data_IF_326860988382
#
_entry.id   IF_326860988382
#
_cell.length_a   1.000
_cell.length_b   1.000
_cell.length_c   1.000
_cell.angle_alpha   90.00
_cell.angle_beta   90.00
_cell.angle_gamma   90.00
#
_symmetry.space_group_name_H-M   'P 1'
#
loop_
_entity.id
_entity.type
_entity.pdbx_description
1 polymer ?
#
# COMPACT_ATOMS: atom_id res chain seq x y z
N UNK A 1 -23.60 18.19 -40.98
CA UNK A 1 -22.20 17.88 -40.74
C UNK A 1 -22.28 18.24 -39.56
N UNK A 2 -23.31 17.85 -38.66
CA UNK A 2 -23.56 18.65 -37.30
C UNK A 2 -23.95 17.55 -36.27
N UNK A 3 -23.88 16.25 -36.71
CA UNK A 3 -24.61 15.20 -36.41
C UNK A 3 -22.90 14.34 -35.52
N UNK A 4 -21.97 14.54 -36.13
CA UNK A 4 -20.76 13.64 -35.77
C UNK A 4 -19.83 14.44 -34.49
N UNK A 5 -20.36 15.90 -34.34
CA UNK A 5 -20.07 16.85 -33.29
C UNK A 5 -20.30 16.63 -31.30
N UNK A 6 -21.75 15.93 -31.83
CA UNK A 6 -22.19 15.69 -30.48
C UNK A 6 -22.32 13.91 -29.69
N UNK A 7 -21.70 13.29 -30.53
CA UNK A 7 -21.67 12.55 -30.05
C UNK A 7 -19.90 11.92 -29.47
N UNK A 8 -18.85 12.50 -30.02
CA UNK A 8 -17.67 12.75 -29.27
C UNK A 8 -17.38 13.66 -27.89
N UNK A 9 -18.32 14.55 -27.55
CA UNK A 9 -18.11 15.17 -26.55
C UNK A 9 -18.75 14.40 -25.10
N UNK A 10 -19.13 13.55 -25.22
CA UNK A 10 -19.61 12.37 -24.54
C UNK A 10 -18.86 11.12 -23.97
N UNK A 11 -18.45 11.14 -25.20
CA UNK A 11 -17.30 9.99 -25.01
C UNK A 11 -16.15 10.74 -24.48
N UNK A 12 -15.96 11.93 -24.82
CA UNK A 12 -14.39 12.54 -23.83
C UNK A 12 -14.83 12.65 -22.53
N UNK A 13 -15.85 13.45 -22.76
CA UNK A 13 -16.48 13.03 -20.75
C UNK A 13 -16.44 11.99 -20.16
N UNK A 14 -16.31 10.72 -20.40
CA UNK A 14 -16.74 9.78 -19.87
C UNK A 14 -15.11 9.08 -20.04
N UNK A 15 -14.18 9.47 -20.58
CA UNK A 15 -13.07 9.20 -21.04
C UNK A 15 -12.12 9.45 -19.49
N UNK A 16 -12.62 11.04 -19.54
CA UNK A 16 -12.15 11.94 -18.10
C UNK A 16 -12.76 10.84 -16.90
N UNK A 17 -13.78 11.12 -16.79
CA UNK A 17 -14.14 9.98 -15.62
C UNK A 17 -13.52 8.81 -14.69
N UNK A 18 -13.37 8.13 -16.10
CA UNK A 18 -12.76 7.17 -15.67
C UNK A 18 -11.55 7.48 -15.74
N UNK A 19 -10.68 7.75 -15.96
CA UNK A 19 -8.99 8.27 -15.61
C UNK A 19 -9.05 8.97 -14.44
N UNK A 20 -9.49 9.98 -14.07
CA UNK A 20 -10.05 9.84 -12.77
C UNK A 20 -10.29 8.87 -11.74
N UNK A 21 -10.96 7.98 -11.37
CA UNK A 21 -11.39 6.73 -11.00
C UNK A 21 -9.83 6.09 -10.77
N UNK A 22 -9.38 5.66 -11.91
CA UNK A 22 -8.32 4.89 -12.20
C UNK A 22 -7.34 5.70 -11.83
N UNK A 23 -6.76 6.98 -11.42
CA UNK A 23 -5.57 7.95 -11.09
C UNK A 23 -5.92 7.59 -9.74
N UNK A 24 -7.13 7.81 -8.97
CA UNK A 24 -7.55 7.69 -7.50
C UNK A 24 -7.29 6.31 -6.61
N UNK A 25 -7.53 5.40 -7.69
CA UNK A 25 -6.89 3.57 -7.30
C UNK A 25 -5.83 3.63 -7.24
N UNK A 26 -5.30 4.11 -8.16
CA UNK A 26 -3.81 3.71 -8.28
C UNK A 26 -3.16 4.90 -7.25
N UNK A 27 -3.41 6.03 -7.18
CA UNK A 27 -3.55 6.53 -5.83
C UNK A 27 -3.58 6.14 -4.11
N UNK A 28 -4.78 5.36 -4.52
CA UNK A 28 -4.93 4.65 -3.09
C UNK A 28 -3.85 3.58 -2.79
N UNK A 29 -3.84 2.80 -4.01
CA UNK A 29 -2.68 1.53 -3.95
C UNK A 29 -2.00 1.74 -3.66
N UNK A 30 -1.15 3.18 -3.93
CA UNK A 30 0.34 3.53 -3.93
C UNK A 30 0.36 4.00 -2.47
N UNK A 31 -0.35 4.60 -1.46
CA UNK A 31 -0.41 5.27 -0.59
C UNK A 31 -0.59 3.57 0.47
N UNK A 32 -1.58 2.79 0.22
CA UNK A 32 -1.23 1.81 1.42
C UNK A 32 -0.17 1.06 0.45
N UNK A 33 0.33 1.10 -0.22
CA UNK A 33 1.84 0.32 -0.33
C UNK A 33 2.99 0.90 -0.17
N UNK A 34 2.70 2.16 -0.28
CA UNK A 34 3.91 3.27 0.06
C UNK A 34 3.78 3.09 1.72
N UNK A 35 2.96 3.01 2.38
CA UNK A 35 2.64 3.17 3.77
C UNK A 35 2.91 1.76 4.58
N UNK A 36 3.25 0.32 3.44
CA UNK A 36 3.95 -0.79 3.66
C UNK A 36 5.23 -0.32 3.51
N UNK A 37 6.27 0.37 2.95
CA UNK A 37 7.26 0.33 2.52
C UNK A 37 8.14 1.60 3.08
N UNK A 38 7.48 1.44 4.51
CA UNK A 38 8.45 2.13 5.27
C UNK A 38 8.93 1.44 6.00
N UNK A 39 9.44 0.06 5.51
CA UNK A 39 10.63 -0.87 5.69
C UNK A 39 11.69 -1.03 4.81
N UNK A 40 11.88 0.10 3.95
CA UNK A 40 13.24 -0.10 2.70
C UNK A 40 13.82 1.03 3.30
N UNK A 41 14.37 1.19 4.62
CA UNK A 41 15.69 2.11 5.05
C UNK A 41 16.76 1.40 3.76
N UNK A 42 16.98 2.41 3.08
CA UNK A 42 18.22 2.17 1.99
C UNK A 42 19.40 3.16 2.51
N UNK A 43 19.31 2.37 4.20
CA UNK A 43 20.46 2.53 4.79
C UNK A 43 21.76 1.43 4.17
N UNK A 44 23.07 2.07 3.95
CA UNK A 44 24.25 1.04 4.41
C UNK A 44 23.74 0.01 5.25
N UNK A 45 23.88 -1.00 4.95
CA UNK A 45 23.79 -2.27 5.51
C UNK A 45 24.80 -2.12 6.94
N UNK A 46 24.22 -1.79 8.00
CA UNK A 46 25.42 -1.92 9.07
C UNK A 46 24.98 -3.32 9.67
N UNK A 47 25.19 -4.21 9.51
CA UNK A 47 25.32 -5.96 9.77
C UNK A 47 26.06 -5.41 11.41
N UNK A 48 25.57 -5.00 12.36
CA UNK A 48 25.78 -4.87 13.58
C UNK A 48 24.80 -6.16 14.38
N UNK A 49 25.66 -7.31 13.80
CA UNK A 49 25.38 -8.55 14.44
C UNK A 49 25.20 -8.82 16.11
N UNK A 50 24.66 -7.89 16.37
CA UNK A 50 24.52 -8.27 18.42
C UNK A 50 23.67 -9.19 18.29
N UNK A 51 24.52 -10.78 18.38
CA UNK A 51 24.29 -11.91 18.66
C UNK A 51 23.68 -12.23 20.44
N UNK A 52 22.17 -11.98 20.58
CA UNK A 52 21.50 -12.23 21.88
C UNK A 52 20.38 -13.20 21.02
N UNK A 53 20.95 -14.68 21.12
CA UNK A 53 19.76 -15.68 20.58
C UNK A 53 18.38 -16.03 21.06
N UNK A 54 17.69 -14.69 20.61
CA UNK A 54 16.24 -15.11 21.35
C UNK A 54 15.89 -15.60 20.14
N UNK A 55 15.09 -16.39 20.04
CA UNK A 55 14.01 -17.04 18.36
C UNK A 55 12.80 -16.15 18.79
N UNK A 56 12.78 -14.67 17.95
CA UNK A 56 11.87 -14.49 18.01
C UNK A 56 10.75 -14.34 17.51
N UNK A 57 9.63 -15.55 17.75
CA UNK A 57 8.47 -16.20 16.80
C UNK A 57 7.82 -14.89 16.05
N UNK A 58 8.21 -14.75 14.87
CA UNK A 58 7.12 -13.47 14.16
C UNK A 58 6.24 -14.03 13.52
N UNK A 59 4.79 -13.47 13.59
CA UNK A 59 3.44 -14.21 12.90
C UNK A 59 3.27 -12.97 11.82
N UNK A 60 2.36 -13.23 10.88
CA UNK A 60 1.62 -12.31 9.82
C UNK A 60 0.71 -12.03 10.44
N UNK A 61 0.18 -10.73 10.54
CA UNK A 61 -0.87 -9.82 10.33
C UNK A 61 -1.55 -10.08 9.43
N UNK A 62 -2.88 -10.34 9.56
CA UNK A 62 -3.86 -10.72 8.63
C UNK A 62 -4.42 -9.46 7.88
N UNK A 63 -4.26 -8.48 8.19
CA UNK A 63 -4.85 -7.15 7.93
C UNK A 63 -3.98 -6.87 6.73
N UNK A 64 -2.47 -6.73 6.94
CA UNK A 64 -1.45 -5.72 6.43
C UNK A 64 -0.64 -6.42 6.00
N UNK A 65 -0.29 -8.11 6.64
CA UNK A 65 0.73 -8.79 5.79
C UNK A 65 2.04 -8.29 6.78
N UNK A 66 2.33 -7.42 7.80
CA UNK A 66 3.31 -7.05 8.63
C UNK A 66 3.49 -8.37 9.32
N UNK A 67 5.02 -8.48 9.71
CA UNK A 67 5.79 -9.61 10.81
C UNK A 67 5.80 -8.62 11.85
N UNK A 68 5.03 -9.31 13.00
CA UNK A 68 4.37 -8.88 14.16
C UNK A 68 5.36 -9.60 15.13
N UNK A 69 6.14 -9.63 16.26
CA UNK A 69 5.90 -10.78 17.70
C UNK A 69 5.10 -11.17 17.86
N UNK A 70 4.77 -11.97 18.12
CA UNK A 70 3.98 -13.06 19.27
C UNK A 70 3.83 -12.10 20.53
N UNK A 71 2.80 -12.19 20.98
CA UNK A 71 2.43 -11.41 22.32
C UNK A 71 2.02 -9.96 22.06
N UNK A 72 1.36 -9.40 20.79
CA UNK A 72 1.21 -7.84 20.57
C UNK A 72 -0.02 -8.06 20.66
N UNK A 73 -0.91 -7.46 20.66
CA UNK A 73 -2.72 -7.63 20.62
C UNK A 73 -2.84 -6.71 19.84
N UNK A 74 -2.64 -5.62 19.18
CA UNK A 74 -2.40 -4.43 18.41
C UNK A 74 -1.47 -4.56 17.20
N UNK A 75 -1.53 -4.79 15.77
CA UNK A 75 -0.46 -4.87 15.06
C UNK A 75 0.28 -2.97 14.46
N UNK A 76 1.46 -3.08 14.96
CA UNK A 76 2.38 -1.64 14.75
C UNK A 76 2.36 -0.92 13.83
N UNK A 77 1.81 -1.58 12.95
CA UNK A 77 2.62 -1.32 11.11
C UNK A 77 1.02 -0.96 10.86
N UNK A 78 -0.97 -0.92 10.93
CA UNK A 78 -2.24 -0.80 10.81
C UNK A 78 -2.68 -0.47 11.89
N UNK A 79 -2.64 -0.64 13.38
CA UNK A 79 -3.18 -0.61 14.28
C UNK A 79 -4.48 -1.73 14.22
N UNK A 80 -4.22 -3.05 13.43
CA UNK A 80 -5.59 -3.86 13.35
C UNK A 80 -5.20 -4.79 14.77
N UNK A 81 -5.96 -4.91 15.28
CA UNK A 81 -6.21 -6.48 16.66
C UNK A 81 -6.04 -7.56 16.49
N UNK A 82 -4.58 -8.15 16.24
CA UNK A 82 -3.80 -9.68 16.07
C UNK A 82 -4.10 -10.34 16.86
#
# INVERSE_FOLDING_TARGET
MIHKSMQTTSLIDLAIALAAIIGAFILCICVVYSRRRGGLESGPIRIETHTTHEKVVLFVCPYCSAKVEQGVTECPSCGGKV
#
